data_IF_189535552458
#
_entry.id   IF_189535552458
#
_cell.length_a   1.000
_cell.length_b   1.000
_cell.length_c   1.000
_cell.angle_alpha   90.00
_cell.angle_beta   90.00
_cell.angle_gamma   90.00
#
_symmetry.space_group_name_H-M   'P 1'
#
loop_
_entity.id
_entity.type
_entity.pdbx_description
1 polymer ?
#
# COMPACT_ATOMS: atom_id res chain seq x y z
N UNK A 1 -32.29 -4.45 4.20
CA UNK A 1 -31.31 -5.45 5.51
C UNK A 1 -29.78 -4.76 5.14
N UNK A 2 -29.72 -3.47 5.61
CA UNK A 2 -28.07 -3.06 6.24
C UNK A 2 -27.24 -4.76 6.87
N UNK A 3 -26.61 -5.08 5.77
CA UNK A 3 -25.74 -6.42 6.34
C UNK A 3 -24.63 -5.58 7.30
N UNK A 4 -24.11 -6.24 8.14
CA UNK A 4 -22.32 -6.28 8.53
C UNK A 4 -21.48 -6.27 7.95
N UNK A 5 -21.53 -6.65 6.85
CA UNK A 5 -20.81 -6.56 5.65
C UNK A 5 -20.81 -5.14 5.31
N UNK A 6 -21.88 -5.03 4.71
CA UNK A 6 -22.01 -3.49 4.20
C UNK A 6 -21.44 -2.35 5.28
N UNK A 7 -21.76 -2.52 5.83
CA UNK A 7 -21.17 -1.33 6.88
C UNK A 7 -19.74 -1.71 7.32
N UNK A 8 -18.74 -2.99 7.60
CA UNK A 8 -17.82 -2.71 7.60
C UNK A 8 -16.78 -2.59 6.08
N UNK A 9 -17.56 -2.65 5.17
CA UNK A 9 -17.17 -1.91 3.72
C UNK A 9 -17.20 -0.68 3.71
N UNK A 10 -18.18 -0.18 4.48
CA UNK A 10 -18.33 1.82 4.18
C UNK A 10 -17.40 2.42 5.24
N UNK A 11 -17.67 1.82 6.10
CA UNK A 11 -16.37 2.29 7.29
C UNK A 11 -14.93 2.02 6.77
N UNK A 12 -14.78 0.96 6.45
CA UNK A 12 -13.55 0.79 5.48
C UNK A 12 -13.08 1.68 4.74
N UNK A 13 -13.61 1.93 3.16
CA UNK A 13 -13.97 2.98 2.83
C UNK A 13 -13.39 4.41 2.99
N UNK A 14 -14.77 4.63 4.09
CA UNK A 14 -14.99 6.04 4.83
C UNK A 14 -13.49 6.41 5.00
N UNK A 15 -12.49 5.43 6.41
CA UNK A 15 -11.65 5.82 5.90
C UNK A 15 -9.98 5.54 5.57
N UNK A 16 -10.19 4.91 4.52
CA UNK A 16 -8.87 5.13 3.66
C UNK A 16 -9.61 6.58 2.76
N UNK A 17 -10.23 6.66 2.81
CA UNK A 17 -10.58 8.32 2.05
C UNK A 17 -10.01 9.20 3.35
N UNK A 18 -10.34 9.26 4.43
CA UNK A 18 -9.72 10.13 5.25
C UNK A 18 -8.21 9.92 5.03
N UNK A 19 -7.62 8.61 5.42
CA UNK A 19 -6.19 8.65 5.08
C UNK A 19 -5.60 9.52 3.58
N UNK A 20 -6.07 9.20 2.70
CA UNK A 20 -6.20 9.89 0.81
C UNK A 20 -6.05 11.22 1.45
N UNK A 21 -7.35 11.71 1.92
CA UNK A 21 -7.80 13.19 1.89
C UNK A 21 -6.37 14.22 3.13
N UNK A 22 -6.29 13.41 4.22
CA UNK A 22 -4.91 13.62 4.92
C UNK A 22 -3.53 13.79 3.90
N UNK A 23 -3.06 12.82 3.42
CA UNK A 23 -2.51 13.13 2.30
C UNK A 23 -2.37 13.69 1.16
N UNK A 24 -3.61 14.26 0.79
CA UNK A 24 -4.27 15.00 0.09
C UNK A 24 -3.55 16.18 0.53
N UNK A 25 -3.94 16.67 1.63
CA UNK A 25 -3.85 17.87 2.14
C UNK A 25 -2.52 18.48 2.36
N UNK A 26 -1.49 17.15 2.43
CA UNK A 26 0.13 17.89 2.47
C UNK A 26 0.26 17.73 1.18
N UNK A 27 -0.05 17.24 -0.16
CA UNK A 27 0.23 18.56 -1.23
C UNK A 27 -0.13 19.12 -1.90
N UNK A 28 -1.59 19.78 -0.92
CA UNK A 28 -2.10 21.09 -1.34
C UNK A 28 -0.75 22.33 -1.48
N UNK A 29 0.21 21.97 -1.58
CA UNK A 29 1.27 22.87 -1.27
C UNK A 29 2.06 23.05 -3.17
N UNK A 30 1.17 22.34 -4.00
CA UNK A 30 1.92 22.24 -5.19
C UNK A 30 1.71 23.83 -5.94
N UNK A 31 2.59 24.16 -6.80
CA UNK A 31 2.63 25.01 -7.36
C UNK A 31 2.53 24.45 -9.32
N UNK A 32 1.45 25.61 -10.22
CA UNK A 32 1.03 24.95 -11.19
C UNK A 32 1.71 24.79 -12.56
N UNK A 33 3.03 24.34 -12.07
CA UNK A 33 3.94 24.17 -12.99
C UNK A 33 4.14 22.58 -13.28
N UNK A 34 3.87 22.11 -14.42
CA UNK A 34 4.41 20.88 -14.85
C UNK A 34 5.78 20.33 -14.50
N UNK A 35 6.76 21.67 -14.81
CA UNK A 35 8.16 21.07 -14.79
C UNK A 35 9.08 21.28 -13.51
N UNK A 36 8.26 21.40 -12.43
CA UNK A 36 8.66 21.23 -10.99
C UNK A 36 8.79 19.81 -10.55
N UNK A 37 7.31 18.93 -10.65
CA UNK A 37 7.27 17.97 -10.05
C UNK A 37 8.30 16.76 -10.30
N UNK A 38 8.83 16.73 -11.72
CA UNK A 38 9.69 15.87 -12.20
C UNK A 38 10.96 15.98 -11.29
N UNK A 39 11.46 17.67 -10.99
CA UNK A 39 12.79 17.84 -10.28
C UNK A 39 12.27 17.60 -8.85
N UNK A 40 11.41 17.70 -8.57
CA UNK A 40 11.22 17.71 -7.28
C UNK A 40 11.08 15.75 -6.27
N UNK A 41 10.42 15.05 -7.51
CA UNK A 41 10.05 13.40 -7.43
C UNK A 41 11.71 13.10 -7.36
N UNK A 42 12.70 13.31 -8.25
CA UNK A 42 14.13 12.91 -8.90
C UNK A 42 15.22 13.44 -8.49
N UNK A 43 14.95 14.97 -7.65
CA UNK A 43 15.78 15.48 -7.01
C UNK A 43 15.67 15.56 -5.07
N UNK A 44 16.06 15.34 -3.87
CA UNK A 44 15.60 15.92 -3.08
C UNK A 44 15.81 17.63 -2.89
N UNK A 45 15.16 18.38 -3.42
CA UNK A 45 15.40 19.65 -3.47
C UNK A 45 14.44 19.95 -2.24
N UNK A 46 15.16 21.17 -1.98
CA UNK A 46 15.49 22.22 -0.32
C UNK A 46 14.06 22.51 -0.50
N UNK A 47 12.87 21.98 -0.75
CA UNK A 47 11.48 22.79 -0.64
C UNK A 47 11.22 21.63 0.30
N UNK A 48 11.18 22.00 1.57
CA UNK A 48 10.42 20.61 2.51
C UNK A 48 9.16 20.00 2.04
N UNK A 49 8.96 18.94 2.15
CA UNK A 49 7.59 17.89 2.21
C UNK A 49 6.97 18.83 3.34
N UNK A 50 5.85 19.54 3.44
CA UNK A 50 5.15 19.56 4.22
C UNK A 50 4.90 18.39 5.52
N UNK A 51 6.16 18.77 6.62
CA UNK A 51 6.04 18.01 7.97
C UNK A 51 4.89 17.91 8.05
N UNK A 52 4.34 16.36 8.06
CA UNK A 52 3.07 16.22 9.01
C UNK A 52 2.58 17.12 10.21
N UNK A 53 2.03 17.25 10.50
CA UNK A 53 1.50 18.02 11.91
C UNK A 53 1.09 17.08 12.81
N UNK A 54 2.14 16.88 14.33
CA UNK A 54 1.62 15.84 15.41
C UNK A 54 0.90 15.68 15.54
N UNK A 55 -0.55 16.17 15.10
CA UNK A 55 -2.37 15.66 15.24
C UNK A 55 -2.34 15.05 13.92
N UNK A 56 -1.83 15.39 12.62
CA UNK A 56 -2.25 14.73 11.33
C UNK A 56 -1.38 12.73 11.88
N UNK A 57 -0.02 13.53 12.03
CA UNK A 57 0.50 11.86 12.37
C UNK A 57 -0.27 11.19 13.38
N UNK A 58 -0.49 11.34 14.37
CA UNK A 58 -1.12 10.54 15.31
C UNK A 58 -2.57 9.90 14.87
N UNK A 59 -3.46 10.74 14.17
CA UNK A 59 -4.75 10.21 13.36
C UNK A 59 -4.19 9.73 12.46
N UNK A 60 -3.41 9.53 11.90
CA UNK A 60 -2.72 8.35 10.55
C UNK A 60 -2.81 7.28 11.16
N UNK A 61 -1.98 7.03 12.20
CA UNK A 61 -1.59 5.91 12.75
C UNK A 61 -2.60 5.24 13.51
N UNK A 62 -3.31 6.25 14.38
CA UNK A 62 -4.71 5.69 14.88
C UNK A 62 -5.65 4.94 13.77
N UNK A 63 -5.67 5.80 12.90
CA UNK A 63 -6.97 5.65 11.37
C UNK A 63 -6.17 4.51 10.82
N UNK A 64 -4.85 4.03 10.45
CA UNK A 64 -4.40 2.89 9.96
C UNK A 64 -4.16 1.40 10.52
N UNK A 65 -4.29 1.94 11.80
CA UNK A 65 -4.61 0.35 12.96
C UNK A 65 -5.90 0.33 13.14
N UNK A 66 -6.55 0.94 12.88
CA UNK A 66 -8.07 0.83 13.03
C UNK A 66 -8.80 -0.02 11.54
N UNK A 67 -8.21 0.38 10.69
CA UNK A 67 -8.51 -0.02 9.15
C UNK A 67 -7.50 -1.40 9.21
N UNK A 68 -6.42 -1.52 10.25
CA UNK A 68 -5.84 -2.75 9.96
C UNK A 68 -6.61 -3.67 10.42
N UNK A 69 -7.46 -3.53 11.64
CA UNK A 69 -8.29 -4.03 12.69
C UNK A 69 -9.67 -4.72 11.80
N UNK A 70 -9.83 -4.04 10.48
CA UNK A 70 -10.58 -4.28 9.83
C UNK A 70 -10.67 -5.63 9.06
N UNK A 71 -9.36 -5.25 8.28
CA UNK A 71 -8.48 -6.04 7.54
C UNK A 71 -8.38 -7.84 8.26
N UNK A 72 -7.94 -7.74 9.20
CA UNK A 72 -8.17 -8.72 10.02
C UNK A 72 -8.97 -9.36 10.10
N UNK A 73 -10.35 -8.86 10.40
CA UNK A 73 -11.68 -9.44 10.49
C UNK A 73 -11.88 -9.92 8.67
N UNK A 74 -11.95 -9.01 8.24
CA UNK A 74 -11.79 -9.85 6.71
C UNK A 74 -11.49 -11.54 6.63
N UNK A 75 -10.04 -11.33 6.81
CA UNK A 75 -8.74 -12.10 6.67
C UNK A 75 -9.47 -13.93 7.64
N UNK A 76 -10.17 -13.36 9.00
CA UNK A 76 -10.92 -14.31 9.77
C UNK A 76 -12.10 -14.53 9.00
N UNK A 77 -12.95 -14.12 8.75
CA UNK A 77 -14.05 -14.42 7.67
C UNK A 77 -13.91 -14.99 6.16
N UNK A 78 -12.81 -15.26 6.26
CA UNK A 78 -12.53 -16.20 4.94
C UNK A 78 -11.62 -17.32 5.51
N UNK A 79 -11.33 -17.03 6.75
CA UNK A 79 -11.16 -18.67 7.51
C UNK A 79 -12.28 -19.23 7.70
N UNK A 80 -13.44 -18.74 8.30
CA UNK A 80 -14.64 -19.57 8.54
C UNK A 80 -15.20 -19.67 7.32
N UNK A 81 -14.79 -19.08 6.21
CA UNK A 81 -15.63 -19.70 5.07
C UNK A 81 -16.98 -18.45 4.63
N UNK A 82 -17.08 -17.69 5.33
CA UNK A 82 -18.01 -17.10 5.00
C UNK A 82 -17.85 -15.79 3.60
N UNK A 83 -16.45 -15.88 3.52
CA UNK A 83 -15.91 -14.90 2.36
C UNK A 83 -14.93 -15.72 1.51
N UNK A 84 -15.51 -15.40 0.30
CA UNK A 84 -14.05 -16.26 -0.83
C UNK A 84 -13.08 -15.44 -1.13
N UNK A 85 -12.03 -16.51 -0.61
CA UNK A 85 -11.07 -15.29 -1.07
C UNK A 85 -9.88 -16.55 -0.46
N UNK A 86 -8.26 -16.35 -1.15
CA UNK A 86 -7.16 -17.81 -0.56
C UNK A 86 -6.85 -17.07 0.69
N UNK A 87 -6.82 -17.68 1.50
CA UNK A 87 -6.90 -17.47 3.23
C UNK A 87 -5.05 -17.50 3.27
N UNK A 88 -4.08 -18.13 2.57
CA UNK A 88 -2.99 -17.96 2.78
C UNK A 88 -2.51 -16.84 1.89
N UNK A 89 -3.12 -16.13 0.90
CA UNK A 89 -2.54 -15.06 0.58
C UNK A 89 -2.98 -13.76 1.16
N UNK A 90 -4.35 -13.83 1.90
CA UNK A 90 -4.26 -13.10 2.76
C UNK A 90 -3.79 -12.55 4.01
N UNK A 91 -3.55 -13.70 4.95
CA UNK A 91 -2.23 -14.08 5.95
C UNK A 91 -1.22 -13.34 5.52
N UNK A 92 -0.51 -13.68 3.97
CA UNK A 92 1.09 -13.23 3.49
C UNK A 92 0.71 -11.63 3.62
N UNK A 93 -0.36 -11.28 3.22
CA UNK A 93 -0.37 -9.57 2.85
C UNK A 93 -0.55 -8.62 3.97
N UNK A 94 -1.65 -9.47 5.26
CA UNK A 94 -1.74 -8.97 6.76
C UNK A 94 -0.32 -8.67 7.00
N UNK A 95 0.37 -10.10 7.20
CA UNK A 95 1.81 -9.90 7.66
C UNK A 95 2.79 -8.92 7.31
N UNK A 96 2.46 -8.64 5.88
CA UNK A 96 3.92 -7.73 5.18
C UNK A 96 3.21 -6.31 5.65
N UNK A 97 1.60 -6.13 5.76
CA UNK A 97 1.10 -4.77 5.89
C UNK A 97 1.09 -4.61 7.64
N UNK A 98 1.21 -5.18 8.31
CA UNK A 98 1.72 -5.07 9.90
C UNK A 98 3.28 -4.81 10.54
N UNK A 99 3.89 -5.77 9.74
CA UNK A 99 5.49 -5.71 9.35
C UNK A 99 5.80 -3.62 8.82
N UNK A 100 4.68 -3.19 7.96
CA UNK A 100 5.61 -2.19 7.42
C UNK A 100 4.90 -1.07 8.59
N UNK A 101 3.54 -1.44 8.86
CA UNK A 101 2.77 -0.29 10.04
C UNK A 101 3.76 -0.40 11.04
N UNK A 102 4.70 -1.58 12.22
CA UNK A 102 5.50 -1.37 13.03
C UNK A 102 6.79 -0.99 12.70
N UNK A 103 7.24 -1.30 11.75
CA UNK A 103 8.93 -0.91 11.39
C UNK A 103 9.12 -0.02 10.45
N UNK A 104 8.10 0.10 9.39
CA UNK A 104 8.69 0.47 8.20
C UNK A 104 8.12 1.63 8.47
N UNK A 105 6.81 2.39 8.24
CA UNK A 105 6.36 3.65 8.70
C UNK A 105 6.61 4.50 9.74
N UNK A 106 6.57 4.20 11.09
CA UNK A 106 7.49 4.87 12.15
C UNK A 106 8.52 5.62 12.09
N UNK A 107 9.54 4.77 11.02
CA UNK A 107 10.76 5.25 11.28
C UNK A 107 10.74 6.08 9.62
N UNK A 108 9.68 6.52 9.28
CA UNK A 108 9.63 7.60 7.89
C UNK A 108 8.41 8.65 8.50
N UNK A 109 7.13 8.26 9.44
CA UNK A 109 6.23 9.44 9.50
C UNK A 109 6.37 10.01 10.81
N UNK A 110 7.44 9.16 11.98
CA UNK A 110 7.47 9.89 13.36
C UNK A 110 9.18 10.46 13.85
N UNK A 111 10.08 9.76 12.69
CA UNK A 111 11.09 10.30 12.44
C UNK A 111 12.39 9.46 13.64
N UNK A 112 11.45 8.09 14.43
CA UNK A 112 11.55 7.76 16.07
C UNK A 112 13.89 7.18 15.80
N UNK A 113 14.01 7.04 14.32
CA UNK A 113 15.59 6.72 14.15
C UNK A 113 16.27 7.97 14.05
N UNK A 114 16.06 9.31 14.11
CA UNK A 114 16.51 10.58 13.75
C UNK A 114 17.34 11.54 14.96
N UNK A 115 18.24 11.61 14.73
CA UNK A 115 19.11 12.80 15.64
C UNK A 115 19.10 13.89 15.07
N UNK A 116 18.57 13.99 13.91
CA UNK A 116 19.02 15.39 13.14
C UNK A 116 18.07 15.69 12.56
N UNK A 117 17.58 16.51 11.82
CA UNK A 117 16.51 17.11 10.77
C UNK A 117 16.70 17.60 9.36
N UNK A 118 17.99 17.24 8.92
CA UNK A 118 18.94 17.69 7.78
C UNK A 118 19.17 16.70 7.10
N UNK A 119 19.33 15.53 7.28
CA UNK A 119 20.18 14.60 6.52
C UNK A 119 19.06 14.16 5.41
N UNK A 120 19.61 13.94 4.15
CA UNK A 120 19.13 13.24 2.69
C UNK A 120 18.25 11.96 2.90
N UNK A 121 18.65 11.42 3.88
CA UNK A 121 18.18 10.14 3.82
C UNK A 121 16.59 9.78 4.88
N UNK A 122 16.79 10.87 5.55
CA UNK A 122 15.36 11.38 6.16
C UNK A 122 14.16 11.25 5.32
N UNK A 123 14.86 12.05 4.14
CA UNK A 123 13.48 12.83 3.32
C UNK A 123 13.21 11.34 2.30
N UNK A 124 13.77 10.72 1.89
CA UNK A 124 13.79 9.50 1.66
C UNK A 124 12.80 8.12 2.15
N UNK A 125 13.34 8.54 3.32
CA UNK A 125 12.24 7.83 4.44
C UNK A 125 11.05 8.15 4.41
N UNK A 126 10.96 9.40 4.90
CA UNK A 126 9.28 10.17 4.13
C UNK A 126 8.83 9.67 3.63
N UNK A 127 9.18 9.71 2.04
CA UNK A 127 8.89 9.60 0.47
C UNK A 127 8.63 8.18 0.64
N UNK A 128 9.82 7.23 0.98
CA UNK A 128 9.38 5.75 1.21
C UNK A 128 7.65 5.62 1.90
N UNK A 129 7.76 5.94 3.18
CA UNK A 129 6.31 5.74 3.46
C UNK A 129 5.18 6.67 2.93
N UNK A 130 5.33 7.58 2.34
CA UNK A 130 4.20 7.76 1.84
C UNK A 130 3.65 7.66 0.57
N UNK A 131 5.06 6.60 -0.19
CA UNK A 131 4.66 5.73 -1.40
C UNK A 131 3.48 4.60 -0.70
N UNK A 132 4.45 4.06 0.19
CA UNK A 132 2.90 2.77 0.92
C UNK A 132 1.81 3.28 0.92
N UNK A 133 1.87 4.42 1.95
CA UNK A 133 0.39 5.18 1.95
C UNK A 133 -0.18 5.24 0.80
N UNK A 134 0.20 5.70 -0.15
CA UNK A 134 -0.74 6.57 -1.41
C UNK A 134 -0.95 5.00 -2.05
N UNK A 135 -0.45 3.86 -2.06
CA UNK A 135 0.08 3.04 -2.88
C UNK A 135 -1.49 2.52 -1.81
N UNK A 136 -1.39 1.99 -0.59
CA UNK A 136 -2.91 1.52 -0.35
C UNK A 136 -3.88 1.80 0.01
N UNK A 137 -4.20 3.14 0.37
CA UNK A 137 -5.19 3.99 0.28
C UNK A 137 -5.79 4.21 -1.61
N UNK A 138 -4.90 3.86 -2.18
CA UNK A 138 -5.50 4.00 -3.33
C UNK A 138 -6.09 2.68 -3.78
N UNK A 139 -5.24 1.65 -3.41
CA UNK A 139 -5.44 0.28 -3.95
C UNK A 139 -7.27 -0.24 -3.09
N UNK A 140 -7.22 0.11 -1.86
CA UNK A 140 -8.22 0.17 -0.92
C UNK A 140 -9.38 1.18 -1.58
N UNK A 141 -9.42 2.12 -1.31
CA UNK A 141 -10.59 2.57 -2.26
C UNK A 141 -11.52 2.39 -3.37
N UNK A 142 -10.17 1.79 -4.39
CA UNK A 142 -10.63 1.29 -5.68
C UNK A 142 -11.11 -0.13 -5.63
N UNK A 143 -10.63 -1.01 -4.19
CA UNK A 143 -11.72 -2.26 -4.13
C UNK A 143 -12.51 -2.20 -3.17
N UNK A 144 -13.24 -1.03 -2.59
CA UNK A 144 -14.03 -1.35 -1.65
C UNK A 144 -15.29 -1.13 -2.77
N UNK A 145 -15.82 -0.26 -3.69
CA UNK A 145 -17.12 0.06 -4.30
C UNK A 145 -17.37 -1.48 -5.19
N UNK A 146 -16.82 -2.42 -5.45
CA UNK A 146 -16.69 -3.57 -5.96
C UNK A 146 -18.19 -4.34 -4.63
N UNK A 147 -17.47 -3.91 -3.83
CA UNK A 147 -18.15 -4.48 -2.42
C UNK A 147 -19.63 -3.85 -2.36
N UNK A 148 -19.79 -2.55 -2.44
CA UNK A 148 -20.82 -1.98 -1.88
C UNK A 148 -21.50 -2.07 -3.32
N UNK A 149 -21.38 -2.26 -4.37
CA UNK A 149 -21.68 -2.22 -5.62
C UNK A 149 -21.39 -3.23 -6.24
N UNK A 150 -21.96 -4.53 -6.34
CA UNK A 150 -21.57 -5.47 -6.70
C UNK A 150 -21.83 -5.93 -8.78
N UNK A 151 -22.79 -5.17 -9.01
CA UNK A 151 -23.58 -5.17 -9.99
C UNK A 151 -22.93 -4.08 -10.84
N UNK A 152 -22.28 -3.03 -10.59
CA UNK A 152 -21.74 -2.03 -11.62
C UNK A 152 -20.57 -2.80 -11.99
N UNK A 153 -20.61 -2.82 -13.86
CA UNK A 153 -19.39 -2.89 -14.37
C UNK A 153 -17.94 -2.02 -13.78
N UNK A 154 -18.09 -0.68 -13.53
CA UNK A 154 -17.57 0.10 -13.25
C UNK A 154 -16.48 -0.33 -12.23
N UNK A 155 -17.24 -0.37 -11.19
CA UNK A 155 -16.27 -0.70 -9.95
C UNK A 155 -15.58 -2.09 -10.38
N UNK A 156 -15.96 -3.30 -11.19
CA UNK A 156 -15.42 -4.28 -11.49
C UNK A 156 -14.11 -3.88 -12.08
N UNK A 157 -14.11 -3.00 -12.76
CA UNK A 157 -12.98 -2.56 -13.41
C UNK A 157 -12.10 -1.71 -12.50
N UNK A 158 -12.16 -0.55 -12.40
CA UNK A 158 -11.78 0.05 -11.07
C UNK A 158 -11.18 -1.23 -10.64
N UNK A 159 -11.78 -2.13 -9.82
CA UNK A 159 -10.97 -3.40 -8.92
C UNK A 159 -9.74 -3.89 -9.45
N UNK A 160 -9.53 -3.95 -11.05
CA UNK A 160 -9.26 -5.02 -11.89
C UNK A 160 -7.97 -3.62 -12.38
N UNK A 161 -8.17 -2.62 -12.64
CA UNK A 161 -7.48 -1.49 -13.00
C UNK A 161 -6.21 -1.30 -12.36
N UNK A 162 -6.64 -0.40 -11.03
CA UNK A 162 -6.16 0.28 -9.94
C UNK A 162 -4.55 -0.47 -9.36
N UNK A 163 -4.82 -1.75 -9.18
CA UNK A 163 -3.70 -3.08 -8.67
C UNK A 163 -2.65 -3.37 -9.76
N UNK A 164 -3.11 -2.86 -11.08
CA UNK A 164 -2.14 -2.79 -12.35
C UNK A 164 -0.87 -1.37 -12.06
N UNK A 165 -1.21 -0.72 -11.40
CA UNK A 165 -0.18 0.67 -10.95
C UNK A 165 0.18 0.37 -10.05
N UNK A 166 -0.43 0.30 -8.55
CA UNK A 166 -0.62 0.42 -7.46
C UNK A 166 0.23 -0.45 -6.47
N UNK A 167 -0.05 -1.55 -6.90
CA UNK A 167 1.04 -2.75 -6.98
C UNK A 167 2.22 -2.88 -6.88
N UNK A 168 2.97 -2.86 -8.12
CA UNK A 168 4.55 -2.52 -8.49
C UNK A 168 5.15 -1.36 -7.53
N UNK A 169 4.36 -0.05 -7.03
CA UNK A 169 4.64 1.24 -6.42
C UNK A 169 4.80 0.62 -5.29
N UNK A 170 3.43 0.53 -4.79
CA UNK A 170 4.00 -0.42 -2.97
C UNK A 170 4.67 -2.06 -2.73
N UNK A 171 4.72 -2.58 -3.52
CA UNK A 171 5.53 -3.47 -3.51
C UNK A 171 7.17 -3.16 -3.63
N UNK A 172 7.52 -2.06 -4.25
CA UNK A 172 8.92 -1.54 -4.10
C UNK A 172 9.08 -0.67 -3.21
N UNK A 173 8.04 -0.30 -2.93
CA UNK A 173 7.93 0.89 -1.87
C UNK A 173 8.03 0.03 -0.15
N UNK A 174 7.57 -0.91 0.58
CA UNK A 174 7.56 -1.38 1.33
C UNK A 174 8.83 -2.75 1.25
N UNK A 175 9.25 -3.19 -0.01
CA UNK A 175 10.53 -3.12 -0.20
C UNK A 175 12.05 -2.95 0.31
N UNK A 176 11.67 -1.28 -0.40
CA UNK A 176 13.18 -0.17 0.18
C UNK A 176 12.71 -0.16 1.43
N UNK A 177 11.83 0.30 1.90
CA UNK A 177 11.68 0.81 3.60
C UNK A 177 12.30 -0.59 4.32
N UNK A 178 11.92 -1.45 3.95
CA UNK A 178 11.78 -3.01 5.00
C UNK A 178 13.63 -3.34 5.11
N UNK A 179 14.04 -3.09 3.33
CA UNK A 179 15.50 -3.01 3.41
C UNK A 179 16.32 -2.14 4.30
N UNK A 180 16.17 -1.05 4.39
CA UNK A 180 16.59 0.21 4.79
C UNK A 180 16.42 -0.46 6.10
N UNK A 181 15.30 -0.27 6.64
CA UNK A 181 15.37 -0.88 8.56
C UNK A 181 15.80 -1.92 8.87
N UNK A 182 15.85 -3.01 7.72
CA UNK A 182 16.99 -4.06 8.59
C UNK A 182 18.07 -3.94 8.01
N UNK A 183 18.28 -3.25 7.29
CA UNK A 183 19.94 -3.03 7.07
C UNK A 183 21.17 -1.65 8.41
N UNK A 184 19.89 -1.03 8.90
CA UNK A 184 20.02 -0.31 9.87
C UNK A 184 19.80 -1.15 11.70
N UNK A 185 18.92 -2.05 11.64
CA UNK A 185 18.92 -3.05 12.85
C UNK A 185 19.86 -4.26 12.63
N UNK A 186 20.57 -4.45 11.64
CA UNK A 186 22.16 -5.41 11.40
C UNK A 186 23.00 -4.71 11.41
N UNK A 187 23.11 -3.02 10.92
CA UNK A 187 24.33 -2.86 11.20
C UNK A 187 24.79 -1.63 12.89
N UNK A 188 23.42 -1.95 13.85
CA UNK A 188 23.66 -1.41 14.62
C UNK A 188 24.11 -2.32 15.82
N UNK A 189 25.60 -2.35 16.54
CA UNK A 189 26.32 -2.97 17.19
C UNK A 189 25.58 -3.06 18.88
N UNK A 190 24.90 -3.54 18.52
CA UNK A 190 23.68 -3.78 20.07
C UNK A 190 24.43 -5.11 20.50
N UNK A 191 24.80 -5.09 20.99
CA UNK A 191 25.40 -6.43 22.06
C UNK A 191 24.30 -6.95 22.99
N UNK A 192 23.74 -8.10 22.70
CA UNK A 192 22.65 -8.97 23.11
C UNK A 192 21.76 -10.19 21.68
N UNK A 193 21.90 -11.44 21.42
CA UNK A 193 21.23 -12.31 21.02
C UNK A 193 19.84 -12.09 21.80
N UNK A 194 18.87 -10.88 21.56
CA UNK A 194 17.46 -11.30 21.91
C UNK A 194 16.50 -12.09 20.84
N UNK A 195 15.75 -12.58 21.50
CA UNK A 195 14.52 -13.36 20.33
C UNK A 195 13.93 -12.26 19.67
N UNK A 196 13.97 -10.76 20.13
CA UNK A 196 13.10 -10.21 19.62
C UNK A 196 13.79 -9.24 18.50
N UNK A 197 15.38 -9.28 18.25
CA UNK A 197 16.01 -8.49 17.42
C UNK A 197 16.04 -10.07 16.20
N UNK A 198 16.50 -10.93 16.33
CA UNK A 198 16.10 -12.06 15.29
C UNK A 198 15.09 -12.22 14.80
N UNK A 199 13.62 -12.00 15.44
CA UNK A 199 12.19 -11.76 14.93
C UNK A 199 11.76 -10.33 14.13
N UNK A 200 12.68 -9.85 14.21
CA UNK A 200 12.40 -8.06 13.66
C UNK A 200 13.21 -8.72 12.18
N UNK A 201 14.65 -9.03 12.40
CA UNK A 201 15.46 -9.36 11.11
C UNK A 201 14.42 -10.27 9.97
N UNK A 202 13.97 -11.38 10.77
CA UNK A 202 13.13 -12.29 9.97
C UNK A 202 11.72 -11.77 9.17
N UNK A 203 11.10 -10.78 9.98
CA UNK A 203 9.75 -10.44 9.28
C UNK A 203 10.39 -9.67 8.48
N UNK A 204 11.30 -8.20 8.28
CA UNK A 204 11.71 -7.50 7.46
C UNK A 204 12.35 -8.07 6.29
N UNK A 205 13.12 -9.03 6.66
CA UNK A 205 13.81 -10.01 5.44
C UNK A 205 12.69 -10.90 4.32
N UNK A 206 11.29 -11.21 5.09
CA UNK A 206 10.70 -11.75 4.47
C UNK A 206 9.70 -10.60 3.91
N UNK A 207 9.41 -9.55 4.05
CA UNK A 207 8.90 -8.74 3.54
C UNK A 207 10.07 -8.05 2.34
N UNK A 208 10.94 -8.01 2.42
CA UNK A 208 12.21 -7.60 0.92
C UNK A 208 11.84 -9.29 0.04
N UNK A 209 11.98 -9.76 0.77
CA UNK A 209 11.84 -11.49 -0.51
C UNK A 209 10.81 -11.50 -0.80
N UNK A 210 9.41 -11.08 -0.05
CA UNK A 210 7.94 -11.57 -1.24
C UNK A 210 7.51 -10.29 -1.90
N UNK A 211 8.19 -9.10 -1.61
CA UNK A 211 7.61 -7.96 -2.38
C UNK A 211 8.73 -7.74 -3.58
N UNK A 212 10.25 -7.85 -3.47
CA UNK A 212 11.62 -8.04 -4.72
C UNK A 212 11.00 -9.52 -5.29
N UNK A 213 10.79 -10.73 -4.79
CA UNK A 213 10.62 -11.76 -5.82
C UNK A 213 9.49 -12.12 -6.06
N UNK A 214 8.69 -12.62 -4.76
CA UNK A 214 7.47 -13.23 -5.23
C UNK A 214 6.12 -12.25 -5.79
N UNK A 215 6.63 -11.41 -5.40
CA UNK A 215 5.40 -10.10 -6.19
C UNK A 215 6.09 -9.86 -7.85
N UNK A 216 7.01 -9.70 -8.10
CA UNK A 216 6.85 -9.57 -9.57
C UNK A 216 7.04 -10.92 -10.24
N UNK A 217 7.15 -11.98 -9.54
CA UNK A 217 7.30 -13.61 -10.17
C UNK A 217 6.15 -13.62 -10.59
N UNK A 218 4.79 -13.99 -9.64
CA UNK A 218 3.80 -14.13 -8.99
C UNK A 218 2.80 -13.62 -8.90
N UNK A 219 2.64 -12.50 -7.83
CA UNK A 219 1.47 -11.69 -8.12
C UNK A 219 1.24 -10.38 -8.71
N UNK A 220 2.16 -10.34 -9.33
CA UNK A 220 2.03 -8.99 -10.56
C UNK A 220 1.60 -9.47 -11.96
N UNK A 221 2.02 -10.79 -12.35
CA UNK A 221 1.40 -11.31 -13.64
C UNK A 221 0.31 -12.37 -13.70
N UNK A 222 -0.23 -12.32 -12.41
CA UNK A 222 -1.78 -12.86 -12.20
C UNK A 222 -2.53 -11.92 -11.93
N UNK A 223 -1.93 -10.53 -11.49
CA UNK A 223 -2.46 -9.05 -11.95
C UNK A 223 -3.17 -9.00 -13.65
N UNK A 224 -2.02 -8.63 -13.83
CA UNK A 224 -1.53 -8.17 -15.78
C UNK A 224 -2.42 -9.45 -16.28
N UNK A 225 -2.86 -10.57 -15.99
CA UNK A 225 -3.42 -11.94 -16.52
C UNK A 225 -5.15 -10.96 -16.45
N UNK A 226 -5.35 -10.60 -15.07
CA UNK A 226 -6.55 -10.50 -15.07
C UNK A 226 -7.17 -9.08 -15.50
N UNK A 227 -5.98 -7.88 -15.27
CA UNK A 227 -6.64 -6.45 -15.39
C UNK A 227 -6.26 -5.98 -16.99
N UNK A 228 -5.24 -6.92 -17.86
CA UNK A 228 -5.13 -6.27 -19.15
C UNK A 228 -5.85 -6.35 -19.96
N UNK A 229 -6.92 -7.76 -19.36
CA UNK A 229 -8.15 -7.59 -20.81
C UNK A 229 -9.34 -6.77 -20.61
N UNK A 230 -9.43 -5.91 -19.09
CA UNK A 230 -9.83 -4.90 -18.47
C UNK A 230 -9.80 -3.76 -19.62
N UNK A 231 -8.43 -3.28 -19.24
CA UNK A 231 -7.58 -2.34 -19.88
C UNK A 231 -7.99 -2.29 -21.42
N UNK A 232 -7.38 -3.35 -21.88
CA UNK A 232 -7.25 -3.66 -23.58
C UNK A 232 -8.73 -3.98 -24.30
N UNK A 233 -9.99 -3.20 -23.59
CA UNK A 233 -11.17 -4.30 -24.52
C UNK A 233 -11.64 -4.20 -25.07
N UNK A 234 -11.98 -5.07 -25.90
CA UNK A 234 -12.53 -4.78 -27.66
C UNK A 234 -11.87 -5.47 -28.51
N UNK A 235 -10.50 -5.72 -28.72
CA UNK A 235 -9.59 -6.17 -29.82
C UNK A 235 -9.91 -7.17 -30.14
N UNK A 236 -9.77 -7.94 -28.84
CA UNK A 236 -9.99 -9.42 -28.85
C UNK A 236 -11.23 -9.95 -28.86
N UNK A 237 -12.38 -9.53 -28.70
CA UNK A 237 -14.04 -9.84 -28.98
C UNK A 237 -14.04 -9.03 -30.50
N UNK A 238 -13.80 -8.21 -31.10
CA UNK A 238 -14.14 -7.48 -32.27
C UNK A 238 -13.27 -8.72 -33.36
N UNK A 239 -11.83 -8.62 -33.01
CA UNK A 239 -11.53 -9.86 -33.58
C UNK A 239 -11.57 -11.27 -34.04
N UNK A 240 -12.29 -11.92 -32.87
CA UNK A 240 -13.48 -12.93 -32.61
C UNK A 240 -14.65 -13.09 -33.55
N UNK A 241 -15.16 -11.74 -33.52
CA UNK A 241 -16.47 -11.56 -34.21
C UNK A 241 -16.08 -10.89 -36.03
N UNK A 242 -15.07 -10.73 -36.01
CA UNK A 242 -14.60 -10.52 -37.58
C UNK A 242 -14.03 -12.35 -37.91
N UNK A 243 -13.65 -12.64 -37.48
CA UNK A 243 -13.07 -14.18 -38.00
C UNK A 243 -14.22 -15.06 -37.93
N UNK A 244 -15.19 -15.06 -37.40
CA UNK A 244 -16.68 -15.47 -37.39
C UNK A 244 -17.54 -15.21 -38.31
N UNK A 245 -17.22 -13.97 -39.15
CA UNK A 245 -18.10 -13.57 -40.02
C UNK A 245 -17.52 -13.41 -41.56
N UNK A 246 -16.62 -14.37 -41.44
CA UNK A 246 -15.34 -14.19 -42.94
C UNK A 246 -15.37 -15.86 -42.94
#
# INVERSE_FOLDING_TARGET
>A
MFSLFTLLNLVSLTGWMVVLSILVSQSSLIPSSSTEWTNRFFEPSSSSFPSLSSHNRLLLIDTLLFLEGICFIEVGRIAIGQLKGNLALGVVLHMIRMTCLLMVLPNGLVGLNHGRDDDVDSKWQELISMLVLYSWALTEIGRYPMYLFPSSSTARYVRLVLPLVTFPIGAFAEALGAYRALKELVTSDGDGSDTFHLVKIVLLGLVVLVNSVLGPTMAYPALLKKGLPALLGNEAATAKRKKKNE
#
